data_IF_902568359841
#
_entry.id   IF_902568359841
#
_cell.length_a   1.000
_cell.length_b   1.000
_cell.length_c   1.000
_cell.angle_alpha   90.00
_cell.angle_beta   90.00
_cell.angle_gamma   90.00
#
_symmetry.space_group_name_H-M   'P 1'
#
loop_
_entity.id
_entity.type
_entity.pdbx_description
1 polymer ?
#
# COMPACT_ATOMS: atom_id res chain seq x y z
N UNK A 1 -28.30 -1.67 -9.55
CA UNK A 1 -28.40 -1.54 -8.15
C UNK A 1 -27.27 -0.96 -7.84
N UNK A 2 -25.96 -0.61 -8.01
CA UNK A 2 -25.19 -0.03 -7.68
C UNK A 2 -23.86 1.00 -8.50
N UNK A 3 -25.12 1.29 -9.21
CA UNK A 3 -23.72 2.99 -10.54
C UNK A 3 -23.28 3.50 -9.61
N UNK A 4 -23.85 4.46 -8.44
CA UNK A 4 -23.38 5.51 -7.66
C UNK A 4 -21.89 4.68 -7.27
N UNK A 5 -21.67 3.46 -6.38
CA UNK A 5 -20.66 2.98 -6.53
C UNK A 5 -19.33 2.47 -7.14
N UNK A 6 -20.02 2.40 -8.57
CA UNK A 6 -19.15 2.43 -9.78
C UNK A 6 -18.62 3.37 -9.80
N UNK A 7 -19.32 4.31 -9.90
CA UNK A 7 -18.87 5.94 -10.70
C UNK A 7 -18.13 6.25 -8.98
N UNK A 8 -18.11 6.18 -8.10
CA UNK A 8 -17.35 6.60 -7.15
C UNK A 8 -15.89 5.92 -6.77
N UNK A 9 -15.74 4.45 -7.40
CA UNK A 9 -14.93 3.66 -7.79
C UNK A 9 -14.06 4.15 -9.12
N UNK A 10 -14.65 4.48 -10.17
CA UNK A 10 -13.85 5.52 -11.30
C UNK A 10 -13.38 6.24 -11.30
N UNK A 11 -13.74 7.71 -9.97
CA UNK A 11 -13.52 8.32 -9.78
C UNK A 11 -12.04 8.39 -8.92
N UNK A 12 -12.20 7.53 -7.36
CA UNK A 12 -10.69 6.73 -7.29
C UNK A 12 -9.91 6.39 -7.89
N UNK A 13 -10.16 5.58 -9.04
CA UNK A 13 -9.53 5.12 -10.33
C UNK A 13 -8.57 5.83 -11.10
N UNK A 14 -9.26 6.92 -11.12
CA UNK A 14 -9.05 8.20 -12.06
C UNK A 14 -7.92 8.80 -11.33
N UNK A 15 -8.07 9.58 -10.24
CA UNK A 15 -7.00 10.11 -9.00
C UNK A 15 -6.04 9.32 -9.19
N UNK A 16 -5.91 7.40 -9.08
CA UNK A 16 -5.20 6.86 -8.72
C UNK A 16 -4.05 6.67 -9.85
N UNK A 17 -4.60 6.53 -11.46
CA UNK A 17 -4.29 6.28 -12.04
C UNK A 17 -2.99 7.95 -12.89
N UNK A 18 -3.68 8.76 -12.31
CA UNK A 18 -3.10 10.25 -12.64
C UNK A 18 -1.76 10.29 -11.86
N UNK A 19 -2.04 10.03 -10.66
CA UNK A 19 -0.71 9.77 -9.85
C UNK A 19 0.29 9.21 -10.29
N UNK A 20 0.03 7.69 -10.39
CA UNK A 20 0.55 6.75 -10.95
C UNK A 20 1.87 7.15 -12.22
N UNK A 21 0.68 7.72 -13.33
CA UNK A 21 1.56 8.22 -14.65
C UNK A 21 2.48 9.23 -13.73
N UNK A 22 2.01 10.75 -13.72
CA UNK A 22 2.74 11.74 -12.89
C UNK A 22 4.05 10.99 -11.98
N UNK A 23 3.86 10.23 -11.20
CA UNK A 23 5.22 9.13 -10.56
C UNK A 23 6.17 8.68 -11.33
N UNK A 24 5.36 7.65 -12.23
CA UNK A 24 6.35 6.71 -13.33
C UNK A 24 7.19 7.80 -14.07
N UNK A 25 6.27 8.84 -14.68
CA UNK A 25 6.97 9.73 -15.62
C UNK A 25 8.86 10.42 -15.06
N UNK A 26 8.57 10.78 -13.77
CA UNK A 26 9.55 11.11 -12.73
C UNK A 26 10.24 10.02 -12.61
N UNK A 27 9.94 9.11 -12.34
CA UNK A 27 10.81 7.85 -11.63
C UNK A 27 11.68 7.53 -13.30
N UNK A 28 11.18 7.50 -14.80
CA UNK A 28 11.79 7.25 -15.31
C UNK A 28 13.23 8.40 -15.49
N UNK A 29 12.86 9.62 -15.58
CA UNK A 29 14.40 10.22 -15.00
C UNK A 29 15.16 9.81 -14.42
N UNK A 30 14.87 9.24 -13.38
CA UNK A 30 15.72 8.65 -12.19
C UNK A 30 16.21 7.76 -12.58
N UNK A 31 15.97 6.81 -13.21
CA UNK A 31 16.50 5.49 -13.62
C UNK A 31 17.55 5.72 -15.27
N UNK A 32 17.11 6.68 -15.99
CA UNK A 32 18.25 7.56 -16.64
C UNK A 32 19.76 8.13 -15.96
N UNK A 33 19.20 8.86 -15.62
CA UNK A 33 20.29 9.13 -14.50
C UNK A 33 20.97 8.17 -13.73
N UNK A 34 20.86 7.13 -13.57
CA UNK A 34 21.32 6.24 -12.46
C UNK A 34 21.88 5.33 -13.77
N UNK A 35 21.76 5.51 -14.82
CA UNK A 35 21.85 5.04 -16.40
C UNK A 35 23.11 5.91 -17.20
N UNK A 36 23.68 7.07 -16.19
CA UNK A 36 24.40 7.65 -16.95
C UNK A 36 24.14 8.49 -17.77
N UNK A 37 22.52 8.86 -17.71
CA UNK A 37 22.28 9.97 -18.66
C UNK A 37 21.23 11.00 -17.82
N UNK A 38 22.05 12.27 -17.64
CA UNK A 38 20.93 13.23 -16.75
C UNK A 38 20.85 14.25 -17.85
N UNK A 39 19.40 14.50 -17.53
CA UNK A 39 18.53 15.05 -18.30
C UNK A 39 17.68 15.91 -17.97
N UNK A 40 18.21 16.39 -16.07
CA UNK A 40 17.63 17.02 -15.10
C UNK A 40 18.05 18.85 -15.87
N UNK A 41 19.17 18.96 -16.28
CA UNK A 41 19.42 20.10 -16.44
C UNK A 41 18.62 20.83 -17.80
N UNK A 42 17.72 19.54 -18.41
CA UNK A 42 16.76 20.06 -19.57
C UNK A 42 15.32 20.09 -19.44
N UNK A 43 15.31 19.30 -18.01
CA UNK A 43 13.46 19.30 -17.22
C UNK A 43 13.91 20.40 -16.37
N UNK A 44 14.64 21.76 -16.07
CA UNK A 44 14.89 22.76 -14.95
C UNK A 44 13.67 23.86 -14.76
N UNK A 45 12.98 24.00 -15.69
CA UNK A 45 11.47 24.67 -16.34
C UNK A 45 10.43 23.59 -15.38
N UNK A 46 10.54 22.60 -15.06
CA UNK A 46 9.25 21.87 -14.53
C UNK A 46 10.15 20.99 -13.49
N UNK A 47 10.71 20.13 -13.27
CA UNK A 47 11.63 19.27 -12.58
C UNK A 47 12.47 20.17 -12.27
N UNK A 48 12.29 21.01 -11.06
CA UNK A 48 14.19 21.72 -10.63
C UNK A 48 14.89 21.26 -9.81
N UNK A 49 15.11 20.08 -9.93
CA UNK A 49 16.21 19.12 -9.46
C UNK A 49 15.96 17.38 -9.59
N UNK A 50 16.76 16.62 -9.18
CA UNK A 50 17.06 15.28 -8.44
C UNK A 50 15.74 15.25 -7.79
N UNK A 51 16.23 15.91 -6.31
CA UNK A 51 15.42 15.48 -5.57
C UNK A 51 14.12 16.30 -5.39
N UNK A 52 13.54 16.89 -5.88
CA UNK A 52 12.60 17.43 -6.64
C UNK A 52 11.31 16.08 -7.20
N UNK A 53 11.86 15.72 -8.44
CA UNK A 53 11.88 14.73 -8.95
C UNK A 53 11.34 13.55 -8.37
N UNK A 54 12.46 12.99 -7.45
CA UNK A 54 12.34 12.13 -5.96
C UNK A 54 11.31 12.28 -5.38
N UNK A 55 11.12 13.44 -4.71
CA UNK A 55 10.03 13.58 -4.05
C UNK A 55 8.38 13.76 -4.65
N UNK A 56 8.72 13.89 -5.94
CA UNK A 56 7.13 14.00 -6.37
C UNK A 56 6.72 12.31 -6.69
N UNK A 57 7.82 11.68 -7.32
CA UNK A 57 8.20 10.02 -7.65
C UNK A 57 7.39 9.77 -6.38
N UNK A 58 7.74 9.25 -5.02
CA UNK A 58 7.57 8.77 -3.86
C UNK A 58 6.27 9.15 -3.56
N UNK A 59 5.93 10.64 -3.13
CA UNK A 59 4.68 10.73 -3.10
C UNK A 59 3.64 10.30 -3.80
N UNK A 60 3.67 10.83 -5.39
CA UNK A 60 2.96 10.01 -6.12
C UNK A 60 2.33 8.64 -6.50
N UNK A 61 3.64 7.95 -6.02
CA UNK A 61 3.61 6.43 -6.38
C UNK A 61 2.97 6.15 -5.09
N UNK A 62 3.72 6.13 -3.93
CA UNK A 62 3.21 4.92 -2.76
C UNK A 62 2.62 5.63 -1.83
N UNK A 63 2.40 7.47 -1.85
CA UNK A 63 0.85 7.64 -0.54
C UNK A 63 0.12 7.97 -1.89
N UNK A 64 0.00 8.82 -3.16
CA UNK A 64 -1.49 8.93 -3.90
C UNK A 64 -1.51 7.44 -4.50
N UNK A 65 -1.02 7.19 -5.20
CA UNK A 65 -1.45 6.14 -6.00
C UNK A 65 -2.21 5.22 -5.68
N UNK A 66 -1.55 4.41 -4.78
CA UNK A 66 -1.80 2.88 -3.57
C UNK A 66 -3.15 3.59 -3.07
N UNK A 67 -3.07 4.65 -2.12
CA UNK A 67 -4.07 5.23 -1.16
C UNK A 67 -5.78 5.15 -1.87
N UNK A 68 -5.39 5.92 -3.15
CA UNK A 68 -7.26 6.09 -4.17
C UNK A 68 -7.10 4.72 -4.27
N UNK A 69 -6.51 4.22 -4.97
CA UNK A 69 -6.81 2.64 -5.93
C UNK A 69 -7.46 2.19 -4.20
N UNK A 70 -6.54 2.13 -3.10
CA UNK A 70 -7.65 1.34 -2.20
C UNK A 70 -9.20 2.00 -1.41
N UNK A 71 -8.89 3.00 -1.59
CA UNK A 71 -10.28 3.72 -1.15
C UNK A 71 -11.25 3.89 -2.27
N UNK A 72 -11.15 3.32 -3.68
CA UNK A 72 -11.99 3.12 -4.72
C UNK A 72 -12.11 1.32 -4.83
N UNK A 73 -11.10 0.39 -4.62
CA UNK A 73 -10.87 -0.86 -4.75
C UNK A 73 -11.60 -1.61 -3.83
N UNK A 74 -11.52 -1.52 -2.30
CA UNK A 74 -12.05 -2.21 -1.46
C UNK A 74 -13.32 -1.91 -0.64
N UNK A 75 -13.81 -0.60 -0.87
CA UNK A 75 -15.44 -0.42 -0.83
C UNK A 75 -16.15 -1.51 -1.94
N UNK A 76 -15.51 -1.27 -3.03
CA UNK A 76 -16.19 -1.94 -4.53
C UNK A 76 -16.59 -3.40 -4.02
N UNK A 77 -15.06 -4.38 -3.74
CA UNK A 77 -15.33 -4.96 -3.27
C UNK A 77 -15.85 -6.10 -2.33
N UNK A 78 -16.09 -4.82 -0.83
CA UNK A 78 -17.06 -4.96 -0.06
C UNK A 78 -18.12 -5.33 -0.31
N UNK A 79 -19.05 -3.85 -0.55
CA UNK A 79 -20.08 -4.31 -1.64
C UNK A 79 -20.30 -5.63 -1.88
N UNK A 80 -19.63 -5.57 -3.31
CA UNK A 80 -20.15 -6.60 -4.12
C UNK A 80 -20.35 -8.35 -3.46
N UNK A 81 -18.96 -7.98 -2.70
CA UNK A 81 -19.18 -9.71 -1.44
C UNK A 81 -20.49 -9.61 -0.49
N UNK A 82 -20.65 -8.78 0.08
CA UNK A 82 -22.36 -8.42 0.93
C UNK A 82 -23.40 -8.45 -0.05
N UNK A 83 -23.52 -7.91 -1.13
CA UNK A 83 -24.65 -8.19 -1.92
C UNK A 83 -25.41 -6.67 -1.65
N UNK A 84 -24.70 -6.28 -0.80
CA UNK A 84 -25.36 -4.51 -0.47
C UNK A 84 -24.47 -3.04 -0.85
N UNK A 85 -24.81 -2.30 -1.11
CA UNK A 85 -24.33 -0.59 -1.61
C UNK A 85 -23.75 -0.24 0.35
N UNK A 86 -22.42 0.73 -0.10
CA UNK A 86 -22.44 1.29 1.22
C UNK A 86 -23.76 2.57 2.18
N UNK A 87 -23.72 1.97 3.24
CA UNK A 87 -24.04 2.24 4.10
C UNK A 87 -24.90 3.59 3.90
N UNK A 88 -23.71 4.58 4.22
CA UNK A 88 -23.90 6.08 3.67
C UNK A 88 -23.22 6.83 2.08
N UNK A 89 -23.78 7.14 1.50
CA UNK A 89 -23.16 7.29 -0.03
C UNK A 89 -22.77 8.95 0.11
N UNK A 90 -23.66 9.92 1.11
CA UNK A 90 -22.77 11.07 1.34
C UNK A 90 -21.76 11.23 2.08
N UNK A 91 -21.44 10.12 2.70
CA UNK A 91 -20.38 10.23 3.32
C UNK A 91 -19.16 9.46 2.28
N UNK A 92 -19.43 8.44 1.62
CA UNK A 92 -18.46 7.79 0.05
C UNK A 92 -18.03 8.98 -0.04
N UNK A 93 -18.68 10.04 -0.37
CA UNK A 93 -18.52 11.18 -2.05
C UNK A 93 -17.56 12.36 -0.79
N UNK A 94 -18.32 12.75 0.15
CA UNK A 94 -17.53 13.89 0.92
C UNK A 94 -15.89 13.40 1.17
N UNK A 95 -16.42 11.72 1.07
CA UNK A 95 -14.79 11.53 1.55
C UNK A 95 -13.71 11.68 0.28
N UNK A 96 -14.12 11.32 -0.99
CA UNK A 96 -13.66 11.52 -2.03
C UNK A 96 -13.36 12.96 -2.30
N UNK A 97 -13.93 13.47 -1.95
CA UNK A 97 -14.16 15.20 -2.11
C UNK A 97 -12.84 16.03 -1.05
N UNK A 98 -12.69 14.60 -0.02
CA UNK A 98 -12.02 15.60 1.19
C UNK A 98 -10.54 15.37 0.80
N UNK A 99 -10.48 14.13 0.36
CA UNK A 99 -9.27 13.51 0.12
C UNK A 99 -8.69 14.13 -1.32
N UNK A 100 -9.54 14.35 -2.20
CA UNK A 100 -9.38 15.04 -3.21
C UNK A 100 -8.36 16.55 -3.06
N UNK A 101 -9.30 17.28 -2.11
CA UNK A 101 -9.11 18.43 -1.77
C UNK A 101 -7.47 18.60 -0.92
N UNK A 102 -7.38 17.70 0.11
CA UNK A 102 -5.95 17.41 0.46
C UNK A 102 -5.13 16.97 -0.31
N UNK A 103 -5.25 15.88 -1.10
CA UNK A 103 -4.33 15.78 -2.71
C UNK A 103 -3.82 17.70 -2.84
N UNK A 104 -4.86 18.03 -3.32
CA UNK A 104 -4.79 19.65 -4.64
C UNK A 104 -3.41 20.06 -3.04
N UNK A 105 -4.05 20.17 -2.25
CA UNK A 105 -3.70 21.24 -1.07
C UNK A 105 -1.89 20.94 -0.81
N UNK A 106 -1.79 19.63 -1.28
CA UNK A 106 -0.81 19.00 -0.93
C UNK A 106 0.61 19.02 -2.11
N UNK A 107 -0.10 19.05 -3.29
CA UNK A 107 0.65 18.96 -4.36
C UNK A 107 0.86 20.35 -5.00
N UNK A 108 0.42 21.53 -4.67
CA UNK A 108 0.66 22.81 -5.02
C UNK A 108 2.23 23.15 -4.07
N UNK A 109 2.43 22.95 -2.83
CA UNK A 109 3.59 22.87 -2.56
C UNK A 109 4.53 21.65 -3.23
N UNK A 110 4.63 20.74 -3.21
CA UNK A 110 5.26 19.89 -4.15
C UNK A 110 5.60 19.69 -4.99
N UNK A 111 4.96 20.33 -6.46
CA UNK A 111 5.27 20.66 -8.00
C UNK A 111 5.30 22.27 -7.66
N UNK A 112 5.44 22.72 -6.66
CA UNK A 112 6.31 24.21 -6.42
C UNK A 112 7.82 24.04 -5.85
N UNK A 113 8.18 23.11 -6.14
CA UNK A 113 9.17 22.91 -5.54
C UNK A 113 9.66 23.34 -3.54
N UNK A 114 8.68 23.66 -3.18
CA UNK A 114 8.45 24.18 -1.66
C UNK A 114 7.95 22.84 -0.82
N UNK A 115 8.30 21.48 -1.33
CA UNK A 115 8.00 20.60 -0.48
C UNK A 115 9.03 19.06 -0.75
N UNK A 116 9.93 19.49 -0.69
CA UNK A 116 11.64 19.01 -1.74
C UNK A 116 11.82 17.99 -0.25
N UNK A 117 10.96 17.10 -0.10
CA UNK A 117 12.19 16.68 1.68
C UNK A 117 11.11 15.60 1.56
N UNK A 118 11.12 14.44 0.37
CA UNK A 118 11.09 13.12 -0.25
C UNK A 118 9.95 12.54 0.40
N UNK A 119 9.42 10.98 -0.07
CA UNK A 119 7.91 10.95 0.69
C UNK A 119 8.19 10.76 1.88
N UNK A 120 9.48 10.30 3.22
CA UNK A 120 9.06 10.12 4.17
C UNK A 120 9.57 11.63 4.97
N UNK A 121 9.67 13.00 4.67
CA UNK A 121 9.20 14.09 5.18
C UNK A 121 10.63 14.22 6.56
N UNK A 122 11.56 13.64 6.51
CA UNK A 122 12.05 13.52 8.16
C UNK A 122 12.27 14.56 8.35
N UNK A 123 12.10 15.29 9.82
CA UNK A 123 13.24 16.90 10.56
C UNK A 123 14.36 16.61 10.33
N UNK A 124 15.32 17.51 10.03
CA UNK A 124 14.85 19.03 10.51
C UNK A 124 14.89 19.33 9.07
N UNK A 125 14.42 18.47 7.89
CA UNK A 125 14.10 18.88 6.47
C UNK A 125 12.50 19.96 6.47
N UNK A 126 12.24 20.85 6.40
CA UNK A 126 10.98 21.53 6.84
C UNK A 126 10.59 21.76 5.26
N UNK A 127 9.24 21.18 4.89
CA UNK A 127 7.99 21.86 3.49
C UNK A 127 7.13 23.11 3.97
N UNK A 128 6.75 23.53 2.91
CA UNK A 128 5.66 24.10 3.46
C UNK A 128 4.30 23.62 3.91
N UNK A 129 3.74 24.24 5.27
CA UNK A 129 2.02 23.77 5.67
C UNK A 129 1.50 22.95 5.29
N UNK A 130 1.04 23.52 3.87
CA UNK A 130 0.04 22.88 3.02
C UNK A 130 0.45 21.28 2.71
N UNK A 131 1.55 21.08 2.39
CA UNK A 131 1.76 19.71 2.21
C UNK A 131 1.59 18.79 3.27
N UNK A 132 1.96 19.16 4.51
CA UNK A 132 1.72 18.47 5.60
C UNK A 132 0.27 18.20 5.80
N UNK A 133 -0.84 19.40 5.97
CA UNK A 133 -2.07 19.23 6.37
C UNK A 133 -2.80 18.90 5.06
N UNK A 134 -2.72 19.08 3.67
CA UNK A 134 -2.91 18.14 2.56
C UNK A 134 -2.60 16.41 2.65
N UNK A 135 -1.60 16.45 3.03
CA UNK A 135 -1.51 14.92 2.98
C UNK A 135 -2.47 13.98 4.31
N UNK A 136 -2.50 14.95 5.41
CA UNK A 136 -2.78 14.35 6.39
C UNK A 136 -4.43 14.43 6.23
N UNK A 137 -5.10 15.40 5.43
CA UNK A 137 -6.33 15.15 5.04
C UNK A 137 -6.90 14.25 3.79
N UNK A 138 -5.83 13.68 2.79
CA UNK A 138 -5.88 12.30 2.28
C UNK A 138 -5.91 11.39 3.84
N UNK A 139 -5.25 11.07 4.76
CA UNK A 139 -4.95 10.42 5.96
C UNK A 139 -6.44 9.97 6.71
N UNK A 140 -6.94 11.00 6.57
CA UNK A 140 -8.16 11.45 7.47
C UNK A 140 -8.98 10.73 6.39
N UNK A 141 -9.27 11.04 5.54
CA UNK A 141 -10.11 10.58 4.85
C UNK A 141 -10.65 9.03 4.70
N UNK A 142 -9.25 8.20 4.63
CA UNK A 142 -9.16 6.94 4.77
C UNK A 142 -9.59 6.65 6.21
N UNK A 143 -9.84 7.04 7.27
CA UNK A 143 -10.51 7.08 8.54
C UNK A 143 -12.08 7.00 8.69
N UNK A 144 -12.88 8.00 7.41
CA UNK A 144 -14.04 7.83 6.68
C UNK A 144 -14.56 6.99 6.22
N UNK A 145 -13.58 6.46 4.85
CA UNK A 145 -13.79 5.03 4.20
C UNK A 145 -13.87 3.76 5.13
N UNK A 146 -13.07 3.52 6.42
CA UNK A 146 -13.24 2.54 7.37
C UNK A 146 -14.75 2.92 8.29
N UNK A 147 -15.26 4.07 8.63
CA UNK A 147 -16.40 4.41 9.03
C UNK A 147 -17.46 3.87 8.33
N UNK A 148 -17.63 4.16 6.98
CA UNK A 148 -18.55 3.26 6.56
C UNK A 148 -18.67 2.14 5.64
N UNK A 149 -17.68 1.27 5.92
CA UNK A 149 -17.44 0.00 5.94
C UNK A 149 -18.01 -0.83 6.76
N UNK A 150 -17.35 0.27 8.04
CA UNK A 150 -18.16 -0.62 9.77
C UNK A 150 -19.70 -0.31 9.36
N UNK A 151 -19.84 1.08 9.09
CA UNK A 151 -21.76 1.28 9.22
C UNK A 151 -22.03 0.35 8.04
N UNK A 152 -21.76 -0.40 6.61
CA UNK A 152 -22.32 -1.13 6.05
C UNK A 152 -22.04 -2.48 6.56
N UNK A 153 -21.06 -2.74 6.63
CA UNK A 153 -20.87 -4.24 7.80
C UNK A 153 -21.77 -4.96 8.85
N UNK A 154 -22.04 -3.71 10.06
CA UNK A 154 -23.29 -3.65 10.65
C UNK A 154 -24.77 -3.40 10.23
N UNK A 155 -25.28 -3.14 9.08
CA UNK A 155 -26.24 -3.78 8.68
C UNK A 155 -26.43 -4.53 7.72
N UNK A 156 -24.93 -5.10 6.91
CA UNK A 156 -25.28 -6.31 6.97
C UNK A 156 -25.29 -7.40 7.99
N UNK A 157 -24.59 -7.06 9.00
CA UNK A 157 -24.65 -8.45 9.80
C UNK A 157 -26.24 -7.93 10.20
N UNK A 158 -26.77 -7.50 10.67
CA UNK A 158 -28.61 -6.90 10.76
C UNK A 158 -29.17 -8.09 10.27
N UNK A 159 -28.78 -7.76 8.96
CA UNK A 159 -29.75 -8.60 7.99
C UNK A 159 -28.95 -9.91 8.27
N UNK A 160 -27.99 -10.67 8.47
CA UNK A 160 -27.48 -12.06 8.41
C UNK A 160 -26.71 -12.43 9.57
N UNK A 161 -28.30 -12.31 10.38
CA UNK A 161 -27.56 -13.21 11.87
C UNK A 161 -27.02 -14.37 11.75
N UNK A 162 -25.50 -14.48 12.57
CA UNK A 162 -24.59 -15.63 12.60
C UNK A 162 -24.17 -16.26 11.36
N UNK A 163 -24.74 -15.48 9.97
CA UNK A 163 -23.71 -15.64 9.02
C UNK A 163 -22.68 -15.56 8.89
N UNK A 164 -21.45 -16.11 8.52
CA UNK A 164 -20.25 -15.91 7.90
C UNK A 164 -19.57 -14.96 7.09
N UNK A 165 -18.73 -14.07 7.56
CA UNK A 165 -18.39 -13.06 6.65
C UNK A 165 -18.06 -13.21 5.79
N UNK A 166 -18.56 -12.78 4.39
CA UNK A 166 -17.60 -12.97 3.01
C UNK A 166 -16.59 -12.92 2.61
N UNK A 167 -15.55 -13.93 2.50
CA UNK A 167 -13.93 -13.99 2.47
C UNK A 167 -13.44 -12.55 1.68
N UNK A 168 -13.65 -12.18 0.79
CA UNK A 168 -13.15 -10.79 0.27
C UNK A 168 -13.61 -9.18 1.06
N UNK A 169 -14.88 -9.19 1.56
CA UNK A 169 -15.37 -8.41 2.60
C UNK A 169 -14.59 -8.58 4.22
N UNK A 170 -14.60 -9.60 4.16
CA UNK A 170 -13.59 -10.04 5.97
C UNK A 170 -12.26 -9.21 5.53
N UNK A 171 -11.24 -9.86 4.52
CA UNK A 171 -10.15 -8.97 4.24
C UNK A 171 -10.10 -7.56 3.88
N UNK A 172 -11.08 -7.21 3.40
CA UNK A 172 -11.67 -5.69 3.09
C UNK A 172 -11.66 -4.82 4.30
N UNK A 173 -12.39 -5.73 5.03
CA UNK A 173 -12.63 -4.99 6.73
C UNK A 173 -11.50 -4.92 7.66
N UNK A 174 -10.41 -5.97 7.27
CA UNK A 174 -9.25 -6.24 8.58
C UNK A 174 -8.37 -5.43 7.70
N UNK A 175 -8.32 -5.33 6.62
CA UNK A 175 -6.97 -4.34 5.94
C UNK A 175 -7.63 -2.70 6.11
N UNK A 176 -8.50 -2.39 6.33
CA UNK A 176 -9.22 -0.91 7.04
C UNK A 176 -9.22 -0.74 8.39
N UNK A 177 -9.01 -2.21 9.36
CA UNK A 177 -9.15 -2.17 10.54
C UNK A 177 -7.33 -1.80 10.67
N UNK A 178 -6.47 -2.73 10.36
CA UNK A 178 -5.52 -2.63 10.68
C UNK A 178 -4.31 -1.34 9.73
N UNK A 179 -4.97 -0.46 9.17
CA UNK A 179 -4.22 0.57 8.60
C UNK A 179 -5.42 1.70 9.72
N UNK A 180 -6.21 1.52 10.17
CA UNK A 180 -6.63 2.52 11.00
C UNK A 180 -5.85 2.58 12.07
N UNK A 181 -5.40 1.43 12.63
CA UNK A 181 -4.57 1.08 14.34
C UNK A 181 -3.24 1.80 13.60
N UNK A 182 -3.01 1.41 12.23
CA UNK A 182 -1.16 1.63 11.64
C UNK A 182 -0.91 3.07 11.68
N UNK A 183 -2.09 3.94 11.50
CA UNK A 183 -1.91 5.38 10.99
C UNK A 183 -2.07 6.60 12.47
N UNK A 184 -2.38 6.09 13.64
CA UNK A 184 -1.99 6.62 14.50
C UNK A 184 -0.96 7.41 14.85
N UNK A 185 0.35 6.60 14.23
CA UNK A 185 1.18 7.19 14.24
C UNK A 185 2.06 8.27 13.98
N UNK A 186 1.71 8.40 12.31
CA UNK A 186 1.99 9.29 11.45
C UNK A 186 0.86 10.48 11.97
N UNK A 187 -0.72 10.26 11.97
CA UNK A 187 -1.63 11.06 12.94
C UNK A 187 -0.65 12.26 14.15
N UNK A 188 -0.21 11.01 15.17
CA UNK A 188 0.49 11.78 16.26
C UNK A 188 1.69 13.09 15.90
N UNK A 189 2.51 12.51 14.47
CA UNK A 189 3.59 13.30 14.17
C UNK A 189 2.94 14.60 13.55
N UNK A 190 2.43 14.13 12.90
CA UNK A 190 1.63 15.12 12.10
C UNK A 190 0.57 16.57 12.84
N UNK A 191 -0.26 16.17 13.49
CA UNK A 191 -1.10 16.87 14.84
C UNK A 191 0.03 17.67 15.76
N UNK A 192 0.90 16.96 16.65
CA UNK A 192 2.00 17.49 17.66
C UNK A 192 3.08 17.70 17.13
N UNK A 193 3.48 17.62 15.76
CA UNK A 193 5.18 18.00 15.71
C UNK A 193 4.85 18.74 14.28
N UNK A 194 4.79 18.52 13.46
CA UNK A 194 4.87 18.62 12.26
C UNK A 194 4.04 19.64 11.86
N UNK A 195 2.94 19.65 11.96
CA UNK A 195 1.62 20.99 11.43
C UNK A 195 1.95 22.21 12.39
N UNK A 196 1.90 22.13 13.74
CA UNK A 196 2.80 22.94 14.33
C UNK A 196 3.55 23.86 14.23
N UNK A 197 5.05 22.93 13.51
CA UNK A 197 5.99 23.52 13.96
C UNK A 197 6.02 24.10 12.06
N UNK A 198 5.38 23.88 10.90
CA UNK A 198 5.80 24.02 9.67
C UNK A 198 4.99 25.12 9.69
N UNK A 199 3.76 25.81 10.91
CA UNK A 199 2.93 26.88 10.63
C UNK A 199 4.05 28.23 12.07
N UNK A 200 4.66 27.50 12.18
CA UNK A 200 6.18 28.44 13.13
C UNK A 200 5.29 28.56 14.44
N UNK A 201 4.58 27.61 15.05
CA UNK A 201 3.86 27.48 16.53
C UNK A 201 4.95 26.82 17.29
N UNK A 202 6.22 26.41 16.78
CA UNK A 202 7.06 25.56 17.72
C UNK A 202 8.08 25.62 16.74
N UNK A 203 9.51 26.37 17.96
CA UNK A 203 10.55 26.80 17.46
C UNK A 203 11.44 25.52 16.61
N UNK A 204 10.71 24.49 16.92
CA UNK A 204 11.65 23.08 16.40
C UNK A 204 11.25 21.36 16.63
N UNK A 205 11.22 20.65 16.55
CA UNK A 205 10.61 19.42 16.73
C UNK A 205 12.19 18.51 16.96
N UNK A 206 11.69 16.99 17.65
CA UNK A 206 12.29 16.27 18.11
C UNK A 206 12.24 15.39 16.74
N UNK A 207 13.43 14.93 16.11
CA UNK A 207 14.18 14.34 15.22
C UNK A 207 13.70 12.78 14.92
N UNK A 208 14.48 12.47 16.31
CA UNK A 208 13.94 11.15 16.67
C UNK A 208 13.03 10.45 16.77
N UNK A 209 11.67 11.35 17.37
CA UNK A 209 10.45 10.77 18.47
C UNK A 209 10.06 11.03 16.79
N UNK A 210 9.65 12.17 15.45
CA UNK A 210 9.15 12.16 14.86
C UNK A 210 9.37 11.21 13.78
N UNK A 211 10.84 10.07 13.74
CA UNK A 211 10.97 9.25 13.31
C UNK A 211 10.71 8.30 13.47
N UNK A 212 10.36 8.03 15.04
CA UNK A 212 9.84 6.75 15.57
C UNK A 212 8.30 6.31 15.36
N UNK A 213 7.02 7.68 15.25
CA UNK A 213 5.98 8.06 15.25
C UNK A 213 5.76 7.63 13.41
N UNK A 214 6.76 8.13 12.94
CA UNK A 214 6.72 8.14 11.57
C UNK A 214 6.21 6.12 11.05
N UNK A 215 8.02 5.42 12.02
CA UNK A 215 7.60 3.91 10.94
C UNK A 215 7.14 3.21 12.49
N UNK A 216 5.92 4.01 12.77
CA UNK A 216 5.14 2.85 13.71
C UNK A 216 3.75 3.10 12.60
N UNK A 217 4.24 3.98 11.62
CA UNK A 217 2.55 3.87 10.33
C UNK A 217 3.59 3.50 8.86
N UNK A 218 4.55 3.59 9.14
CA UNK A 218 5.54 3.95 7.69
C UNK A 218 5.98 2.42 7.55
N UNK A 219 5.37 1.58 8.13
CA UNK A 219 5.96 -0.52 8.34
C UNK A 219 4.33 -0.69 8.06
N UNK A 220 3.60 -0.73 8.78
CA UNK A 220 2.05 -1.45 7.96
C UNK A 220 1.48 -0.51 7.20
N UNK A 221 1.86 0.54 6.94
CA UNK A 221 1.34 1.31 4.99
C UNK A 221 1.99 0.43 3.89
N UNK A 222 2.97 -0.20 4.04
CA UNK A 222 3.27 -1.36 3.24
C UNK A 222 2.42 -2.39 3.38
N UNK A 223 2.33 -3.03 3.80
CA UNK A 223 1.30 -3.92 4.02
C UNK A 223 -0.06 -3.19 3.83
N UNK A 224 -0.73 -2.23 3.92
CA UNK A 224 -2.38 -1.23 3.56
C UNK A 224 -1.80 -1.43 1.97
N UNK A 225 -0.57 -1.14 1.61
CA UNK A 225 -0.59 -1.20 -0.10
C UNK A 225 -1.25 -2.99 -1.04
N UNK A 226 -0.24 -3.79 0.27
CA UNK A 226 -0.07 -5.50 -0.43
C UNK A 226 -1.39 -6.08 -0.09
N UNK A 227 -2.21 -5.84 1.23
CA UNK A 227 -3.46 -6.54 1.26
C UNK A 227 -4.18 -6.42 0.24
N UNK A 228 -4.86 -5.23 -0.20
CA UNK A 228 -5.58 -5.26 -1.45
C UNK A 228 -5.19 -6.24 -2.68
N UNK A 229 -3.88 -6.46 -2.70
CA UNK A 229 -3.01 -6.75 -3.73
C UNK A 229 -3.55 -8.85 -3.54
N UNK A 230 -3.45 -8.97 -2.07
CA UNK A 230 -3.83 -10.06 -1.43
C UNK A 230 -5.73 -10.71 -2.00
N UNK A 231 -6.18 -9.50 -1.49
CA UNK A 231 -7.80 -9.55 -1.60
C UNK A 231 -7.78 -10.43 -3.02
N UNK A 232 -7.03 -9.79 -4.24
CA UNK A 232 -7.35 -10.33 -5.56
C UNK A 232 -6.63 -11.20 -5.76
N UNK A 233 -5.45 -11.69 -5.08
CA UNK A 233 -4.81 -13.15 -5.14
C UNK A 233 -5.88 -14.15 -4.31
N UNK A 234 -6.27 -13.88 -3.46
CA UNK A 234 -7.03 -14.71 -2.64
C UNK A 234 -8.67 -14.98 -3.32
N UNK A 235 -8.98 -14.42 -3.86
CA UNK A 235 -10.93 -13.89 -4.06
C UNK A 235 -11.03 -14.00 -5.31
N UNK A 236 -10.39 -13.83 -6.26
CA UNK A 236 -10.81 -13.63 -7.61
C UNK A 236 -9.45 -14.29 -8.44
N UNK A 237 -8.05 -14.05 -8.13
CA UNK A 237 -7.18 -15.14 -9.10
C UNK A 237 -7.56 -16.61 -9.33
N UNK A 238 -7.82 -17.13 -8.25
CA UNK A 238 -8.61 -18.58 -8.43
C UNK A 238 -9.59 -19.08 -9.44
N UNK A 239 -10.36 -18.02 -9.40
CA UNK A 239 -11.46 -18.35 -10.94
C UNK A 239 -11.01 -17.90 -11.50
N UNK A 240 -9.80 -16.56 -12.40
CA UNK A 240 -9.39 -16.14 -13.24
C UNK A 240 -8.33 -17.15 -13.46
N UNK A 241 -7.49 -18.31 -13.04
CA UNK A 241 -7.20 -19.59 -13.27
C UNK A 241 -7.78 -20.53 -14.05
N UNK A 242 -9.19 -20.50 -13.69
CA UNK A 242 -10.01 -21.84 -13.92
C UNK A 242 -10.14 -22.93 -12.85
N UNK A 243 -9.44 -22.57 -11.84
CA UNK A 243 -9.87 -23.20 -10.25
C UNK A 243 -10.41 -22.71 -9.59
N UNK A 244 -9.88 -22.96 -7.72
CA UNK A 244 -10.79 -23.18 -6.95
C UNK A 244 -9.64 -22.18 -5.83
N UNK A 245 -9.90 -21.35 -4.53
CA UNK A 245 -9.34 -20.87 -4.00
C UNK A 245 -9.21 -22.23 -2.49
N UNK A 246 -7.97 -22.54 -2.84
CA UNK A 246 -7.24 -23.54 -1.97
C UNK A 246 -8.01 -23.74 -0.36
N UNK A 247 -7.66 -22.74 0.33
CA UNK A 247 -8.26 -22.90 1.61
C UNK A 247 -8.90 -21.47 1.88
N UNK A 248 -9.57 -21.10 2.70
CA UNK A 248 -10.91 -19.70 3.24
C UNK A 248 -10.19 -19.53 4.78
N UNK A 249 -10.41 -20.69 5.20
CA UNK A 249 -9.04 -20.67 6.58
C UNK A 249 -8.17 -19.95 6.56
N UNK A 250 -6.97 -20.66 6.06
CA UNK A 250 -5.91 -20.34 6.12
C UNK A 250 -5.62 -18.84 5.65
N UNK A 251 -6.37 -18.09 4.76
CA UNK A 251 -6.78 -16.85 3.98
C UNK A 251 -7.37 -16.03 4.80
N UNK A 252 -8.03 -16.10 5.94
CA UNK A 252 -8.32 -15.40 7.32
C UNK A 252 -7.19 -15.66 8.22
N UNK A 253 -6.66 -16.60 8.50
CA UNK A 253 -5.51 -16.58 9.40
C UNK A 253 -4.40 -15.48 8.87
N UNK A 254 -4.25 -15.68 8.04
CA UNK A 254 -2.97 -15.00 7.47
C UNK A 254 -3.54 -13.18 7.51
N UNK A 255 -4.92 -12.88 6.95
CA UNK A 255 -5.04 -11.82 7.38
C UNK A 255 -5.88 -11.27 8.50
N UNK A 256 -5.36 -11.97 9.75
CA UNK A 256 -5.42 -12.01 11.22
C UNK A 256 -4.30 -11.68 11.85
N UNK A 257 -3.39 -12.42 10.91
CA UNK A 257 -2.22 -11.88 11.30
C UNK A 257 -1.23 -10.91 10.92
N UNK A 258 -1.85 -10.55 9.89
CA UNK A 258 -1.20 -8.97 9.71
C UNK A 258 -1.90 -7.86 10.00
N UNK A 259 -3.27 -8.06 10.64
CA UNK A 259 -3.79 -6.91 11.55
C UNK A 259 -3.26 -7.39 12.69
N UNK A 260 -2.32 -8.44 13.40
CA UNK A 260 -2.18 -8.11 14.90
C UNK A 260 0.00 -7.82 14.65
N UNK A 261 0.02 -8.40 13.43
CA UNK A 261 1.22 -8.03 13.41
C UNK A 261 2.67 -6.87 12.75
N UNK A 262 1.51 -6.29 12.16
CA UNK A 262 1.81 -5.24 11.20
C UNK A 262 2.33 -4.00 11.70
N UNK A 263 1.81 -3.65 13.18
CA UNK A 263 2.20 -2.26 13.30
C UNK A 263 3.45 -2.64 14.62
N UNK A 264 3.56 -3.54 15.31
CA UNK A 264 4.69 -3.44 16.52
C UNK A 264 5.97 -4.06 16.17
N UNK A 265 6.62 -3.13 14.95
CA UNK A 265 8.10 -3.79 14.28
C UNK A 265 8.45 -2.54 13.61
N UNK A 266 8.09 -0.97 13.47
CA UNK A 266 8.52 -0.25 13.25
C UNK A 266 10.10 -0.34 13.39
N UNK A 267 10.69 -0.57 13.97
CA UNK A 267 12.23 -0.21 14.47
C UNK A 267 13.24 -1.17 13.72
N UNK A 268 12.81 -2.04 12.59
CA UNK A 268 13.86 -2.69 12.03
C UNK A 268 14.01 -1.53 10.31
N UNK A 269 13.17 -0.32 10.71
CA UNK A 269 13.63 0.56 9.92
C UNK A 269 14.43 1.65 10.81
N UNK A 270 14.58 1.41 11.89
CA UNK A 270 15.64 2.36 12.63
C UNK A 270 16.92 1.58 13.44
N UNK A 271 17.07 0.37 12.74
CA UNK A 271 18.05 -0.49 13.75
C UNK A 271 19.65 0.22 13.45
N UNK A 272 19.70 1.46 12.85
CA UNK A 272 21.00 2.18 12.58
C UNK A 272 20.46 3.33 13.47
N UNK A 273 19.23 3.73 13.82
CA UNK A 273 18.88 4.97 15.01
C UNK A 273 19.83 5.09 16.51
N UNK A 274 20.32 6.23 16.23
CA UNK A 274 20.84 6.41 17.94
C UNK A 274 19.74 6.63 19.08
N UNK A 275 19.45 6.07 20.22
CA UNK A 275 18.93 6.87 21.37
C UNK A 275 17.59 5.51 21.30
N UNK A 276 17.84 4.60 20.51
CA UNK A 276 17.28 3.13 20.59
C UNK A 276 17.58 2.22 21.44
N UNK A 277 17.62 1.48 22.40
CA UNK A 277 18.42 0.31 23.41
C UNK A 277 17.63 -0.64 22.03
N UNK A 278 19.25 -1.57 21.94
CA UNK A 278 19.24 -2.43 21.28
C UNK A 278 18.36 -3.91 21.21
N UNK A 279 17.86 -3.93 22.63
CA UNK A 279 16.95 -4.92 23.07
C UNK A 279 15.43 -4.73 22.23
N UNK A 280 15.09 -3.40 21.84
CA UNK A 280 13.62 -3.45 21.46
C UNK A 280 13.75 -3.32 20.17
N UNK A 281 15.16 -2.92 19.31
CA UNK A 281 15.71 -3.23 18.18
C UNK A 281 15.18 -4.87 17.87
N UNK A 282 16.21 -5.67 18.32
CA UNK A 282 16.37 -7.07 18.83
C UNK A 282 14.62 -7.86 18.59
N UNK A 283 13.89 -7.26 19.82
CA UNK A 283 12.47 -7.99 19.74
C UNK A 283 11.70 -7.30 18.22
N UNK A 284 11.95 -5.92 17.73
CA UNK A 284 11.61 -5.67 16.62
C UNK A 284 11.99 -6.74 15.46
N UNK A 285 13.17 -6.97 15.44
CA UNK A 285 13.77 -7.87 14.14
C UNK A 285 13.07 -9.16 14.46
N UNK A 286 12.94 -9.88 15.55
CA UNK A 286 12.51 -11.01 15.67
C UNK A 286 10.84 -11.19 15.17
N UNK A 287 10.12 -10.15 15.50
CA UNK A 287 8.07 -9.75 15.00
C UNK A 287 8.24 -9.73 13.82
N UNK A 288 9.48 -8.86 13.34
CA UNK A 288 9.78 -8.81 11.63
C UNK A 288 9.96 -10.14 11.08
N UNK A 289 10.55 -11.23 11.29
CA UNK A 289 10.93 -12.32 10.88
C UNK A 289 9.04 -13.55 11.14
N UNK A 290 8.45 -12.60 12.41
CA UNK A 290 7.19 -13.33 12.43
C UNK A 290 6.07 -12.85 11.57
N UNK A 291 6.20 -11.78 10.88
CA UNK A 291 5.27 -11.31 10.08
C UNK A 291 5.29 -11.51 8.47
N UNK A 292 6.24 -12.37 8.41
CA UNK A 292 6.55 -13.37 7.18
C UNK A 292 6.13 -14.93 6.93
N UNK A 293 5.26 -15.12 8.26
CA UNK A 293 4.48 -16.18 8.19
C UNK A 293 3.26 -16.23 7.84
N UNK A 294 2.09 -14.66 8.05
CA UNK A 294 1.28 -14.71 6.89
C UNK A 294 1.62 -14.66 5.40
N UNK A 295 2.73 -14.07 4.80
CA UNK A 295 3.54 -14.01 3.41
C UNK A 295 3.48 -15.25 3.31
N UNK A 296 3.92 -16.17 4.43
CA UNK A 296 4.37 -17.94 3.49
C UNK A 296 2.45 -18.68 3.24
N UNK A 297 1.88 -18.29 4.69
CA UNK A 297 0.46 -18.43 4.17
C UNK A 297 -0.20 -18.49 2.75
N UNK A 298 0.34 -17.27 2.46
CA UNK A 298 -0.54 -16.82 1.35
C UNK A 298 0.50 -17.85 0.30
N UNK A 299 1.86 -17.21 0.31
CA UNK A 299 2.44 -18.17 -0.59
C UNK A 299 1.58 -19.42 -1.52
N UNK A 300 1.82 -20.11 -0.08
CA UNK A 300 1.17 -21.66 -0.49
C UNK A 300 -0.19 -22.18 -0.77
N UNK A 301 -1.12 -21.19 -0.61
CA UNK A 301 -2.47 -21.07 -0.63
C UNK A 301 -2.90 -20.59 -2.28
N UNK A 302 -2.36 -19.36 -2.61
CA UNK A 302 -2.46 -18.75 -3.80
C UNK A 302 -1.82 -20.08 -5.08
N UNK A 303 -0.16 -20.13 -4.71
CA UNK A 303 0.86 -21.76 -5.99
C UNK A 303 -0.79 -22.72 -5.63
N UNK A 304 -1.07 -22.81 -4.99
CA UNK A 304 -2.13 -24.59 -4.54
C UNK A 304 -3.00 -24.10 -5.31
N UNK A 305 -3.81 -23.19 -5.32
CA UNK A 305 -4.85 -22.23 -5.96
C UNK A 305 -4.98 -22.24 -7.87
N UNK A 306 -3.68 -21.80 -7.79
CA UNK A 306 -3.12 -21.75 -9.36
C UNK A 306 -3.17 -23.13 -10.11
N UNK A 307 -2.10 -23.67 -9.12
CA UNK A 307 -1.64 -25.21 -9.47
C UNK A 307 -2.76 -26.30 -9.96
N UNK A 308 -4.29 -25.87 -9.29
CA UNK A 308 -5.78 -26.62 -8.83
C UNK A 308 -6.65 -26.07 -10.65
N UNK A 309 -5.77 -24.79 -10.91
CA UNK A 309 -6.41 -24.23 -12.43
C UNK A 309 -6.16 -24.51 -13.08
N UNK A 310 -4.61 -24.85 -12.84
CA UNK A 310 -4.17 -25.15 -14.54
C UNK A 310 -4.01 -26.83 -14.52
N UNK A 311 -3.84 -27.20 -13.39
CA UNK A 311 -4.14 -29.06 -13.34
C UNK A 311 -5.71 -29.06 -14.31
N UNK A 312 -6.63 -28.32 -13.80
CA UNK A 312 -7.76 -28.12 -14.26
C UNK A 312 -8.36 -28.11 -16.34
N UNK A 313 -6.89 -27.33 -16.24
CA UNK A 313 -6.54 -26.78 -18.14
C UNK A 313 -5.45 -27.83 -18.67
N UNK A 314 -6.16 -29.20 -17.65
CA UNK A 314 -4.92 -30.39 -18.47
C UNK A 314 -3.15 -30.20 -17.95
N UNK A 315 -2.83 -29.44 -16.76
CA UNK A 315 -1.59 -29.48 -16.72
C UNK A 315 -0.92 -30.54 -15.91
N UNK A 316 0.40 -30.79 -16.07
CA UNK A 316 0.97 -31.89 -15.88
C UNK A 316 2.38 -31.71 -14.90
N UNK A 317 2.28 -33.09 -14.25
CA UNK A 317 4.26 -32.78 -13.80
C UNK A 317 3.91 -31.19 -12.43
N UNK A 318 5.30 -31.35 -12.01
CA UNK A 318 5.95 -30.87 -10.80
C UNK A 318 5.96 -28.76 -11.33
N UNK A 319 6.02 -28.53 -12.53
CA UNK A 319 6.58 -27.59 -13.04
C UNK A 319 5.89 -27.22 -14.11
N UNK A 320 5.15 -28.33 -14.97
CA UNK A 320 5.01 -28.04 -16.51
C UNK A 320 3.24 -27.49 -16.54
N UNK A 321 2.46 -28.08 -15.10
CA UNK A 321 1.29 -27.09 -15.08
C UNK A 321 1.23 -25.80 -15.35
N UNK A 322 2.09 -24.91 -15.01
CA UNK A 322 2.34 -23.29 -14.37
C UNK A 322 2.33 -23.01 -16.10
N UNK A 323 2.78 -23.71 -17.06
CA UNK A 323 2.22 -23.40 -19.28
C UNK A 323 0.75 -23.30 -19.14
N UNK A 324 -0.14 -24.02 -18.87
CA UNK A 324 -1.30 -24.15 -18.72
C UNK A 324 -2.13 -23.24 -17.96
N UNK A 325 -1.85 -22.19 -17.45
CA UNK A 325 -2.50 -21.44 -16.69
C UNK A 325 -2.78 -20.39 -18.13
N UNK A 326 -3.52 -19.25 -17.72
CA UNK A 326 -4.70 -18.30 -18.85
C UNK A 326 -3.49 -17.72 -19.22
N UNK A 327 -2.24 -17.55 -19.74
CA UNK A 327 -1.21 -16.25 -19.98
C UNK A 327 -2.26 -15.50 -21.19
N UNK A 328 -3.01 -15.86 -21.47
CA UNK A 328 -3.61 -14.67 -22.73
C UNK A 328 -4.43 -13.71 -21.96
N UNK A 329 -4.60 -14.03 -20.57
CA UNK A 329 -5.74 -12.91 -19.78
C UNK A 329 -4.97 -12.25 -19.08
N UNK A 330 -4.70 -10.50 -19.25
CA UNK A 330 -3.83 -9.90 -19.30
C UNK A 330 -4.03 -9.86 -17.59
N UNK A 331 -5.42 -10.08 -16.90
CA UNK A 331 -5.89 -9.98 -15.67
C UNK A 331 -4.96 -10.30 -15.05
N UNK A 332 -4.77 -12.05 -15.31
CA UNK A 332 -4.46 -13.13 -14.61
C UNK A 332 -2.95 -13.31 -14.48
N UNK A 333 -2.24 -12.85 -16.40
CA UNK A 333 -0.90 -12.90 -16.47
C UNK A 333 0.00 -11.73 -15.66
N UNK A 334 -0.38 -10.62 -15.31
CA UNK A 334 0.04 -9.34 -14.61
C UNK A 334 -0.19 -9.66 -13.38
N UNK A 335 -1.20 -10.39 -12.75
CA UNK A 335 -1.05 -11.15 -11.15
C UNK A 335 0.40 -11.87 -10.50
N UNK A 336 -0.08 -12.86 -11.44
CA UNK A 336 1.00 -14.11 -11.73
C UNK A 336 2.45 -13.60 -11.70
N UNK A 337 2.52 -12.70 -12.65
CA UNK A 337 3.85 -11.99 -12.91
C UNK A 337 4.47 -11.29 -11.89
N UNK A 338 3.47 -10.34 -11.16
CA UNK A 338 3.68 -9.56 -9.62
C UNK A 338 4.36 -10.92 -8.40
N UNK A 339 3.20 -11.80 -8.69
CA UNK A 339 3.74 -12.71 -7.54
C UNK A 339 5.01 -13.62 -7.97
N UNK A 340 5.31 -13.74 -9.14
CA UNK A 340 6.99 -14.10 -9.04
C UNK A 340 7.66 -13.18 -8.74
N UNK A 341 7.71 -11.97 -8.80
CA UNK A 341 8.74 -10.65 -8.77
C UNK A 341 8.98 -10.77 -7.83
N UNK A 342 7.71 -10.80 -6.71
CA UNK A 342 7.48 -10.57 -5.00
C UNK A 342 8.39 -11.12 -4.49
N UNK A 343 8.41 -12.95 -5.03
CA UNK A 343 9.24 -13.76 -4.16
C UNK A 343 10.34 -13.44 -3.84
N UNK A 344 11.12 -12.43 -5.39
CA UNK A 344 12.29 -11.63 -4.89
C UNK A 344 12.32 -10.72 -3.69
N UNK A 345 11.55 -9.99 -3.73
CA UNK A 345 11.11 -8.94 -3.02
C UNK A 345 10.97 -9.73 -1.71
N UNK A 346 10.26 -10.28 -1.38
CA UNK A 346 10.51 -11.29 -0.29
C UNK A 346 11.76 -11.84 0.79
N UNK A 347 12.30 -12.44 -0.37
CA UNK A 347 13.85 -12.00 0.05
C UNK A 347 14.52 -11.33 0.54
N UNK A 348 14.78 -10.21 -0.15
CA UNK A 348 14.91 -8.50 0.13
C UNK A 348 14.35 -8.60 1.07
N UNK A 349 13.39 -8.24 1.74
CA UNK A 349 12.61 -8.23 2.75
C UNK A 349 13.41 -8.66 4.42
N UNK A 350 13.71 -10.03 3.96
CA UNK A 350 14.54 -11.14 5.12
C UNK A 350 15.94 -10.64 5.68
N UNK A 351 16.75 -9.89 4.21
CA UNK A 351 17.94 -9.78 4.33
C UNK A 351 17.72 -8.30 5.24
N UNK A 352 16.53 -7.43 4.80
CA UNK A 352 16.59 -6.06 6.05
C UNK A 352 16.33 -6.23 7.43
N UNK A 353 15.42 -7.42 7.03
CA UNK A 353 15.05 -7.84 8.41
C UNK A 353 15.79 -8.39 9.93
N UNK A 354 16.96 -8.48 8.71
CA UNK A 354 18.43 -9.50 9.54
C UNK A 354 18.74 -8.49 10.17
N UNK A 355 19.05 -8.11 11.52
CA UNK A 355 19.32 -7.09 12.49
C UNK A 355 20.54 -6.32 12.01
N UNK A 356 21.78 -7.57 12.00
CA UNK A 356 22.76 -7.15 11.69
C UNK A 356 23.17 -7.48 10.03
N UNK A 357 22.99 -7.82 9.22
CA UNK A 357 23.19 -8.08 8.14
C UNK A 357 22.35 -6.49 7.42
N UNK A 358 21.11 -5.69 8.06
CA UNK A 358 20.64 -4.47 7.77
C UNK A 358 21.50 -3.30 7.63
N UNK A 359 22.61 -3.42 8.34
CA UNK A 359 23.85 -2.25 8.29
C UNK A 359 24.84 -2.52 6.90
N UNK A 360 24.69 -3.69 6.49
CA UNK A 360 25.52 -4.04 4.86
C UNK A 360 24.59 -3.00 3.66
N UNK A 361 22.99 -2.87 4.53
CA UNK A 361 21.76 -2.53 3.03
C UNK A 361 21.54 -1.43 3.37
N UNK A 362 21.55 -0.99 4.39
CA UNK A 362 20.99 0.47 4.94
C UNK A 362 21.52 1.10 4.43
N UNK A 363 20.23 2.05 3.71
CA UNK A 363 20.54 3.40 2.87
C UNK A 363 21.44 3.30 1.52
N UNK A 364 21.35 1.97 1.07
CA UNK A 364 22.11 1.98 -0.20
C UNK A 364 20.78 1.23 -1.74
N UNK A 365 20.92 1.10 -3.05
CA UNK A 365 20.50 1.34 -3.66
C UNK A 365 19.29 -0.30 -3.55
N UNK A 366 20.22 -1.01 -2.61
CA UNK A 366 19.51 -2.17 -2.24
C UNK A 366 18.07 -1.87 -2.03
N UNK A 367 17.74 -0.92 -0.63
CA UNK A 367 16.35 -0.65 -0.39
C UNK A 367 15.06 -0.16 -1.32
N UNK A 368 15.65 0.67 -2.38
CA UNK A 368 14.73 1.08 -3.37
C UNK A 368 14.83 -0.48 -4.29
N UNK A 369 15.91 -0.89 -4.62
CA UNK A 369 15.03 -2.12 -5.43
C UNK A 369 14.59 -3.28 -4.71
N UNK A 370 14.37 -3.35 -3.20
CA UNK A 370 13.38 -4.43 -2.48
C UNK A 370 12.01 -3.55 -2.71
N UNK A 371 11.89 -2.00 -2.43
CA UNK A 371 10.82 -1.76 -2.88
C UNK A 371 10.13 -1.66 -4.37
N UNK A 372 10.89 -1.65 -5.15
CA UNK A 372 10.43 -1.84 -6.26
C UNK A 372 9.99 -3.05 -6.63
N UNK A 373 10.41 -4.29 -6.43
CA UNK A 373 10.35 -5.47 -6.33
C UNK A 373 8.43 -5.99 -5.66
N UNK A 374 8.48 -5.36 -4.85
CA UNK A 374 7.44 -5.19 -3.62
C UNK A 374 6.01 -3.95 -4.19
N UNK A 375 6.17 -3.08 -3.89
CA UNK A 375 5.14 -2.32 -4.14
C UNK A 375 5.45 -1.46 -6.05
N UNK A 376 6.75 -1.30 -6.04
CA UNK A 376 6.72 -0.72 -7.51
C UNK A 376 6.28 -1.72 -8.78
N UNK A 377 6.34 -3.34 -8.52
CA UNK A 377 6.07 -4.40 -9.12
C UNK A 377 4.67 -5.15 -8.61
N UNK A 378 4.84 -6.16 -7.63
CA UNK A 378 4.11 -6.65 -7.10
C UNK A 378 2.57 -6.34 -6.71
N UNK A 379 2.46 -5.19 -5.84
CA UNK A 379 1.45 -4.34 -6.09
C UNK A 379 0.93 -3.67 -7.13
N UNK A 380 1.75 -2.86 -7.74
CA UNK A 380 1.15 -1.87 -8.95
C UNK A 380 0.87 -2.84 -10.23
N UNK A 381 1.56 -3.80 -10.32
CA UNK A 381 1.01 -4.69 -11.88
C UNK A 381 -0.20 -5.56 -11.40
N UNK A 382 -0.14 -5.76 -9.76
CA UNK A 382 -1.66 -6.55 -9.29
C UNK A 382 -3.23 -5.10 -9.57
N UNK A 383 -2.51 -4.17 -9.31
CA UNK A 383 -3.20 -3.09 -9.65
C UNK A 383 -3.87 -3.11 -10.87
N UNK A 384 -2.76 -2.99 -12.12
CA UNK A 384 -3.44 -3.50 -13.17
C UNK A 384 -3.83 -4.01 -13.60
N UNK A 385 -3.52 -5.07 -13.45
CA UNK A 385 -4.43 -6.86 -13.40
C UNK A 385 -5.96 -6.27 -13.13
N UNK A 386 -6.17 -5.90 -12.12
CA UNK A 386 -7.69 -5.83 -11.35
C UNK A 386 -8.00 -4.80 -12.02
N UNK A 387 -7.67 -3.71 -12.93
CA UNK A 387 -8.17 -2.84 -14.31
C UNK A 387 -8.62 -3.10 -15.10
N UNK A 388 -8.42 -4.62 -15.49
CA UNK A 388 -8.62 -5.02 -17.31
C UNK A 388 -10.02 -5.63 -17.24
N UNK A 389 -10.60 -5.58 -15.82
CA UNK A 389 -12.21 -6.54 -15.32
C UNK A 389 -12.95 -5.26 -14.55
N UNK A 390 -12.04 -4.15 -13.93
CA UNK A 390 -12.91 -3.10 -13.48
C UNK A 390 -13.22 -2.04 -13.86
N UNK A 391 -12.44 -1.94 -14.70
CA UNK A 391 -12.72 -0.18 -15.81
C UNK A 391 -13.37 -0.49 -17.16
#
# INVERSE_FOLDING_TARGET
MMTAENRLTGAYLTVALVALFGGVLTGLFQALEHAGLDLYPRLAPVIRSYYHGLSLHGVLNVLVWTTFFICGFLPFVTTRALGMPLASRPLAWGTFWLMSGGLVLAAVPLVGNAATVLFTFYPPMRAHWAFYIGLTLVVVGTWFVTLNLVLTYRAWRAKNPGTRTPLAAFMSLVTFAMWTIASLGLAAEMLFMLIPWSLGLLGGTDALLARVLFWFTGHPIVYFWLLPAYVSWYTLVPRQAGGRLFSDPLARVSFILFLVLSTPLGFHHQFTDPGIHEGWKLLHAFLTFVVFFPSLLTFFNVVASLESGARARGGKGWVAWFGKLPWGDPSLAAQVLAMLLFTFGGVGGLINASFNVNLVVHNTAWIPGHLHLTVGTAVTLTFMGITYWLV
#
